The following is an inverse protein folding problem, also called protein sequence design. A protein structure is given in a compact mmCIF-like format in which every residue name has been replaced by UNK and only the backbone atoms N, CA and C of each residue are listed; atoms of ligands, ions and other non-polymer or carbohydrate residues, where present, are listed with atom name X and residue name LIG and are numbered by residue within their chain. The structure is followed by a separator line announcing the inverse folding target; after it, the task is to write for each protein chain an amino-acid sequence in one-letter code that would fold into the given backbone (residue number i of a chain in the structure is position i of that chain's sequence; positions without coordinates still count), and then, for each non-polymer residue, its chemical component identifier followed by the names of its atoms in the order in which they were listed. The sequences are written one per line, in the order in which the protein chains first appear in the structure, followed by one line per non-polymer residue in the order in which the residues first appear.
data_IF_469298776231
#
_entry.id   IF_469298776231
#
_cell.length_a   1.000
_cell.length_b   1.000
_cell.length_c   1.000
_cell.angle_alpha   90.00
_cell.angle_beta   90.00
_cell.angle_gamma   90.00
#
_symmetry.space_group_name_H-M   'P 1'
#
loop_
_entity.id
_entity.type
_entity.pdbx_description
1 polymer ?
#
# COMPACT_ATOMS: atom_id res chain seq x y z
N UNK A 1 11.94 -5.88 -2.28
CA UNK A 1 11.74 -5.95 -0.69
C UNK A 1 10.90 -5.82 -0.02
N UNK A 2 10.85 -4.02 -0.26
CA UNK A 2 9.33 -3.43 0.65
C UNK A 2 7.95 -3.18 -0.35
N UNK A 3 8.03 -3.92 -1.65
CA UNK A 3 6.80 -3.63 -2.55
C UNK A 3 6.35 -5.07 -1.74
N UNK A 4 7.10 -6.42 -1.31
CA UNK A 4 6.19 -7.01 -0.57
C UNK A 4 5.55 -6.73 0.52
N UNK A 5 5.87 -5.94 1.06
CA UNK A 5 4.95 -5.12 2.72
C UNK A 5 3.93 -4.26 2.23
N UNK A 6 4.10 -3.57 0.89
CA UNK A 6 2.92 -3.19 0.34
C UNK A 6 1.70 -4.19 -0.01
N UNK A 7 1.93 -5.25 -0.66
CA UNK A 7 1.21 -6.15 -1.35
C UNK A 7 0.50 -6.59 0.02
N UNK A 8 1.40 -6.80 1.20
CA UNK A 8 1.37 -7.69 2.13
C UNK A 8 -0.28 -6.93 2.65
N UNK A 9 -0.38 -5.72 3.35
CA UNK A 9 -0.86 -4.60 3.55
C UNK A 9 -1.95 -4.59 2.92
N UNK A 10 -2.02 -5.06 1.67
CA UNK A 10 -3.05 -4.67 0.71
C UNK A 10 -4.19 -6.06 0.51
N UNK A 11 -3.19 -7.20 0.87
CA UNK A 11 -3.89 -8.18 0.98
C UNK A 11 -5.16 -8.34 2.19
N UNK A 12 -3.95 -7.77 3.20
CA UNK A 12 -4.51 -7.73 4.84
C UNK A 12 -5.71 -6.69 4.64
N UNK A 13 -5.41 -5.75 4.50
CA UNK A 13 -6.60 -4.89 4.33
C UNK A 13 -8.06 -5.56 3.76
N UNK A 14 -8.27 -6.42 2.33
CA UNK A 14 -9.10 -6.64 1.74
C UNK A 14 -9.33 -7.77 2.91
N UNK A 15 -8.70 -8.76 3.14
CA UNK A 15 -8.93 -9.78 4.34
C UNK A 15 -9.58 -9.68 5.10
N UNK A 16 -9.23 -8.45 5.72
CA UNK A 16 -10.23 -7.66 6.71
C UNK A 16 -11.67 -7.20 6.29
N UNK A 17 -11.79 -6.32 5.22
CA UNK A 17 -13.03 -5.87 4.89
C UNK A 17 -13.93 -7.08 4.60
N UNK A 18 -13.37 -7.84 3.99
CA UNK A 18 -14.11 -9.07 3.83
C UNK A 18 -15.31 -9.55 5.45
N UNK A 19 -14.16 -10.23 5.62
CA UNK A 19 -14.58 -10.10 7.03
C UNK A 19 -15.41 -9.26 8.18
N UNK A 20 -15.15 -8.00 7.46
CA UNK A 20 -16.10 -6.49 8.18
C UNK A 20 -17.59 -6.88 7.55
N UNK A 21 -17.43 -7.02 6.64
CA UNK A 21 -18.93 -7.52 5.31
C UNK A 21 -19.64 -7.89 5.85
N UNK A 22 -18.95 -9.26 6.70
CA UNK A 22 -20.04 -10.39 6.81
C UNK A 22 -20.41 -10.23 8.13
N UNK A 23 -19.21 -10.17 9.17
CA UNK A 23 -19.80 -10.21 10.56
C UNK A 23 -20.41 -9.12 10.92
N UNK A 24 -20.75 -7.77 10.14
CA UNK A 24 -21.50 -6.46 10.06
C UNK A 24 -23.09 -7.15 10.53
N UNK A 25 -23.49 -8.30 9.18
CA UNK A 25 -24.79 -8.89 9.26
C UNK A 25 -25.18 -9.42 10.54
N UNK A 26 -24.74 -9.54 11.52
CA UNK A 26 -24.79 -10.93 12.41
C UNK A 26 -24.28 -10.42 13.93
N UNK A 27 -24.86 -9.09 14.13
CA UNK A 27 -24.38 -8.78 15.33
C UNK A 27 -25.27 -8.66 16.49
N UNK A 28 -25.57 -9.56 17.47
CA UNK A 28 -26.40 -10.10 17.97
C UNK A 28 -26.02 -10.17 19.60
N UNK A 29 -24.54 -10.57 19.76
CA UNK A 29 -24.37 -11.01 20.80
C UNK A 29 -22.92 -10.26 21.65
N UNK A 30 -22.04 -10.22 22.71
CA UNK A 30 -21.12 -9.70 23.38
C UNK A 30 -20.04 -9.87 22.36
N UNK A 31 -19.63 -11.02 22.14
CA UNK A 31 -18.72 -11.79 21.48
C UNK A 31 -18.54 -11.06 20.35
N UNK A 32 -19.44 -10.30 19.52
CA UNK A 32 -19.92 -9.90 17.96
C UNK A 32 -19.07 -8.17 18.44
N UNK A 33 -19.28 -7.90 19.37
CA UNK A 33 -18.88 -6.75 19.56
C UNK A 33 -17.17 -6.58 20.17
N UNK A 34 -16.72 -7.60 20.31
CA UNK A 34 -15.20 -7.97 20.44
C UNK A 34 -14.68 -7.97 19.42
N UNK A 35 -15.21 -8.53 18.11
CA UNK A 35 -14.63 -9.12 17.36
C UNK A 35 -15.06 -8.07 16.71
N UNK A 36 -15.50 -7.20 15.95
CA UNK A 36 -16.04 -5.69 15.25
C UNK A 36 -14.93 -4.88 15.87
N UNK A 37 -14.43 -4.71 17.57
CA UNK A 37 -13.53 -3.35 17.70
C UNK A 37 -11.88 -4.01 17.38
N UNK A 38 -12.14 -5.51 17.64
CA UNK A 38 -10.78 -5.90 16.33
C UNK A 38 -10.58 -6.32 15.24
N UNK A 39 -11.58 -6.32 14.89
CA UNK A 39 -11.55 -6.04 13.16
C UNK A 39 -11.31 -4.09 12.65
N UNK A 40 -11.71 -3.19 13.52
CA UNK A 40 -11.34 -1.87 13.19
C UNK A 40 -10.53 -1.56 13.70
N UNK A 41 -9.35 -2.59 14.56
CA UNK A 41 -7.90 -2.09 15.52
C UNK A 41 -7.17 -2.34 13.83
N UNK A 42 -7.78 -3.93 13.33
CA UNK A 42 -6.81 -4.88 12.18
C UNK A 42 -7.17 -3.36 11.00
N UNK A 43 -7.70 -2.95 10.51
CA UNK A 43 -8.29 -1.98 9.79
C UNK A 43 -7.40 -0.84 9.64
N UNK A 44 -7.09 -0.35 11.20
CA UNK A 44 -6.21 0.47 11.28
C UNK A 44 -5.05 1.03 11.34
N UNK A 45 -4.52 -0.57 11.65
CA UNK A 45 -2.91 -1.03 11.55
C UNK A 45 -2.75 -1.31 10.20
N UNK A 46 -3.42 -1.63 8.95
CA UNK A 46 -3.19 -2.05 7.68
C UNK A 46 -3.22 -0.47 7.06
N UNK A 47 -4.24 0.60 7.62
CA UNK A 47 -3.87 1.95 6.90
C UNK A 47 -2.44 2.34 7.20
N UNK A 48 -2.35 2.29 8.47
CA UNK A 48 -0.74 2.99 8.88
C UNK A 48 0.15 2.36 8.27
N UNK A 49 0.01 1.41 7.96
CA UNK A 49 1.24 0.21 7.13
C UNK A 49 1.27 1.04 5.90
N UNK A 50 -0.40 1.38 4.82
CA UNK A 50 -0.32 1.81 4.04
C UNK A 50 0.13 3.08 3.44
N UNK A 51 0.07 3.88 4.72
CA UNK A 51 0.54 5.48 5.02
C UNK A 51 1.93 5.31 4.82
N UNK A 52 2.82 4.31 5.59
CA UNK A 52 4.32 4.16 5.97
C UNK A 52 5.10 4.33 4.69
N UNK A 53 4.68 3.33 4.11
CA UNK A 53 5.38 2.30 3.03
C UNK A 53 4.38 3.92 1.54
N UNK A 54 4.15 4.35 1.68
CA UNK A 54 3.63 5.66 0.52
C UNK A 54 4.38 6.74 0.95
N UNK A 55 4.42 7.25 1.43
CA UNK A 55 5.44 8.25 1.91
C UNK A 55 7.06 8.02 1.65
N UNK A 56 7.03 7.08 1.98
CA UNK A 56 8.52 6.43 1.19
C UNK A 56 8.60 6.41 -0.06
N UNK A 57 8.00 5.88 -0.70
CA UNK A 57 7.72 5.84 -2.52
C UNK A 57 7.70 6.96 -3.14
N UNK A 58 6.54 8.00 -2.12
CA UNK A 58 6.79 9.11 -2.78
C UNK A 58 8.19 9.88 -2.71
N UNK A 59 9.24 9.60 -1.88
CA UNK A 59 10.06 10.24 -1.55
C UNK A 59 11.43 9.43 -2.90
N UNK A 60 10.93 8.65 -3.08
CA UNK A 60 12.12 7.63 -4.01
C UNK A 60 11.57 7.63 -5.40
N UNK A 61 10.95 8.18 -5.95
CA UNK A 61 10.07 8.53 -7.34
C UNK A 61 10.91 9.51 -7.90
N UNK A 62 10.96 10.38 -7.59
CA UNK A 62 11.76 11.41 -7.21
C UNK A 62 12.92 11.64 -8.25
N UNK A 63 13.89 10.96 -7.17
CA UNK A 63 15.75 10.70 -7.61
C UNK A 63 15.39 9.42 -9.06
N UNK A 64 14.94 8.69 -9.80
CA UNK A 64 14.69 7.74 -10.25
C UNK A 64 14.30 8.28 -12.25
N UNK A 65 13.55 9.74 -12.42
CA UNK A 65 13.28 9.95 -13.64
C UNK A 65 14.58 11.34 -14.47
N UNK A 66 15.50 11.73 -13.05
CA UNK A 66 16.79 12.09 -13.76
C UNK A 66 17.64 11.57 -14.45
N UNK A 67 17.82 10.16 -14.20
CA UNK A 67 18.89 9.15 -14.94
C UNK A 67 18.78 8.36 -16.03
N UNK A 68 17.45 8.67 -16.65
CA UNK A 68 16.47 8.44 -18.02
C UNK A 68 16.93 9.35 -19.18
N UNK A 69 16.98 10.60 -18.57
CA UNK A 69 16.74 11.48 -19.42
C UNK A 69 18.53 12.43 -20.16
N UNK A 70 19.69 11.72 -19.58
CA UNK A 70 20.61 12.00 -19.99
C UNK A 70 21.74 11.40 -21.46
N UNK A 71 21.15 10.13 -21.49
CA UNK A 71 21.91 8.98 -21.86
C UNK A 71 21.27 9.15 -23.70
N UNK A 72 20.70 9.96 -24.28
CA UNK A 72 20.23 10.07 -25.63
C UNK A 72 21.04 11.01 -26.77
N UNK A 73 21.66 12.04 -25.82
CA UNK A 73 22.14 12.79 -26.92
C UNK A 73 23.89 13.00 -26.93
N UNK A 74 24.20 11.20 -27.17
CA UNK A 74 25.60 10.77 -27.97
C UNK A 74 25.66 10.46 -29.11
N UNK A 75 24.46 10.35 -30.18
CA UNK A 75 24.71 10.44 -31.37
C UNK A 75 24.03 11.16 -32.40
N UNK A 76 24.88 11.93 -33.08
CA UNK A 76 24.82 12.67 -34.82
C UNK A 76 25.03 14.07 -33.96
N UNK A 77 25.98 14.79 -35.04
CA UNK A 77 27.01 14.26 -36.31
C UNK A 77 28.24 14.69 -35.99
N UNK A 78 29.09 13.72 -36.64
CA UNK A 78 30.23 14.19 -37.51
C UNK A 78 29.99 14.24 -38.41
N UNK A 79 30.62 15.42 -39.76
CA UNK A 79 30.69 15.36 -41.12
C UNK A 79 30.26 17.07 -41.77
N UNK A 80 30.50 17.36 -41.96
CA UNK A 80 31.57 17.59 -43.10
C UNK A 80 32.20 19.29 -43.19
#
# INVERSE_FOLDING_TARGET
MKLFSLILSVIVFFGSLYFFVLKVSEVDSLNDLIYVSLLVTLMAICVVGVIINWEFFRKKRNNNLFLFVTNSYSRKKKKK
#
